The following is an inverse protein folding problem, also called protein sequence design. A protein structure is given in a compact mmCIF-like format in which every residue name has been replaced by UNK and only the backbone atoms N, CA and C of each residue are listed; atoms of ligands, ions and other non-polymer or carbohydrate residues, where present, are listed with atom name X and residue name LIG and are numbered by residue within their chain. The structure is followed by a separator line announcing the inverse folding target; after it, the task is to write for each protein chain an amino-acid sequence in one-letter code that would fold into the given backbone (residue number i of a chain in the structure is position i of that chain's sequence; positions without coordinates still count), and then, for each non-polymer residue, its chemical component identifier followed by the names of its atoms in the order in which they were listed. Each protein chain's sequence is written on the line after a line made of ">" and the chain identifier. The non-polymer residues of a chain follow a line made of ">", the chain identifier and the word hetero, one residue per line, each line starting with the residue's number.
data_IF_100893330328
#
_entry.id   IF_100893330328
#
_cell.length_a   1.000
_cell.length_b   1.000
_cell.length_c   1.000
_cell.angle_alpha   90.00
_cell.angle_beta   90.00
_cell.angle_gamma   90.00
#
_symmetry.space_group_name_H-M   'P 1'
#
loop_
_entity.id
_entity.type
_entity.pdbx_description
1 polymer ?
#
# COMPACT_ATOMS: atom_id res chain seq x y z
N UNK A 1 -36.20 29.23 -19.77
CA UNK A 1 -35.75 27.45 -20.20
C UNK A 1 -34.26 27.59 -20.82
N UNK A 2 -33.77 26.80 -20.26
CA UNK A 2 -32.08 27.18 -20.95
C UNK A 2 -32.33 26.03 -22.18
N UNK A 3 -32.22 26.93 -23.05
CA UNK A 3 -32.05 26.63 -24.38
C UNK A 3 -31.15 26.16 -25.04
N UNK A 4 -29.70 26.10 -24.56
CA UNK A 4 -28.73 25.85 -24.70
C UNK A 4 -28.34 23.85 -25.43
N UNK A 5 -28.34 23.86 -26.50
CA UNK A 5 -27.83 22.73 -26.40
C UNK A 5 -26.53 22.18 -26.24
N UNK A 6 -26.44 21.23 -24.87
CA UNK A 6 -25.37 20.57 -24.45
C UNK A 6 -24.62 20.19 -25.62
N UNK A 7 -23.92 20.16 -26.06
CA UNK A 7 -22.47 19.70 -27.00
C UNK A 7 -21.74 18.80 -25.98
N UNK A 8 -21.77 17.89 -25.98
CA UNK A 8 -21.11 16.30 -25.76
C UNK A 8 -19.31 16.80 -25.77
N UNK A 9 -18.41 17.34 -25.16
CA UNK A 9 -17.25 17.80 -25.14
C UNK A 9 -16.48 16.20 -26.15
N UNK A 10 -15.69 16.14 -27.22
CA UNK A 10 -14.96 15.64 -28.05
C UNK A 10 -13.81 14.38 -27.06
N UNK A 11 -14.10 13.40 -27.05
CA UNK A 11 -13.44 12.62 -26.53
C UNK A 11 -11.83 12.38 -26.82
N UNK A 12 -10.34 12.87 -26.47
CA UNK A 12 -9.59 12.70 -26.25
C UNK A 12 -9.19 11.17 -26.28
N UNK A 13 -8.35 10.63 -27.55
CA UNK A 13 -8.21 9.39 -27.22
C UNK A 13 -6.51 9.50 -26.97
N UNK A 14 -5.87 8.85 -25.80
CA UNK A 14 -4.57 9.00 -24.75
C UNK A 14 -3.87 7.53 -25.09
N UNK A 15 -3.84 7.21 -26.04
CA UNK A 15 -3.18 6.19 -25.82
C UNK A 15 -1.65 6.01 -26.15
N UNK A 16 -0.45 6.85 -25.57
CA UNK A 16 0.70 6.86 -25.28
C UNK A 16 1.15 7.02 -23.68
N UNK A 17 1.23 6.20 -23.31
CA UNK A 17 2.07 5.73 -22.27
C UNK A 17 3.70 6.91 -22.28
N UNK A 18 3.73 8.31 -21.88
CA UNK A 18 4.76 9.13 -21.85
C UNK A 18 5.50 8.93 -20.70
N UNK A 19 4.99 8.71 -19.41
CA UNK A 19 5.73 8.38 -18.09
C UNK A 19 4.93 7.53 -17.29
N UNK A 20 5.54 7.31 -15.78
CA UNK A 20 4.86 6.62 -15.01
C UNK A 20 5.98 6.90 -14.04
N UNK A 21 5.66 6.71 -12.61
CA UNK A 21 6.04 6.95 -11.19
C UNK A 21 5.21 6.24 -10.12
N UNK A 22 5.88 6.32 -8.70
CA UNK A 22 5.07 5.76 -7.92
C UNK A 22 5.68 6.49 -6.89
N UNK A 23 5.20 7.28 -6.00
CA UNK A 23 5.75 7.81 -4.79
C UNK A 23 5.27 7.01 -3.36
N UNK A 24 6.27 6.43 -2.59
CA UNK A 24 5.60 5.03 -1.19
C UNK A 24 5.18 6.77 -0.59
N UNK A 25 4.43 6.98 0.30
CA UNK A 25 4.05 6.93 1.72
C UNK A 25 3.53 5.98 2.46
N UNK A 26 3.67 5.86 3.99
CA UNK A 26 3.28 5.21 5.10
C UNK A 26 1.83 4.19 4.94
N UNK A 27 0.90 4.94 4.07
CA UNK A 27 0.25 4.01 3.97
C UNK A 27 -0.85 3.96 2.71
N UNK A 28 -0.56 4.81 1.89
CA UNK A 28 -0.82 5.08 0.62
C UNK A 28 0.35 5.45 -0.39
N UNK A 29 0.28 5.30 -1.99
CA UNK A 29 0.92 5.39 -2.87
C UNK A 29 -0.10 6.72 -3.87
N UNK A 30 1.65 7.66 -4.05
CA UNK A 30 0.70 8.76 -5.48
C UNK A 30 1.66 7.88 -6.92
N UNK A 31 0.30 7.70 -7.92
CA UNK A 31 1.21 7.48 -9.23
C UNK A 31 0.69 7.96 -9.73
N UNK A 32 1.91 8.47 -10.52
CA UNK A 32 1.73 9.64 -11.60
C UNK A 32 1.82 8.89 -13.10
N UNK A 33 0.97 9.27 -13.95
CA UNK A 33 0.72 8.91 -14.92
C UNK A 33 0.75 9.83 -16.28
N UNK A 34 1.28 9.37 -16.87
CA UNK A 34 1.33 10.47 -17.95
C UNK A 34 1.30 10.39 -19.26
N UNK A 35 -0.21 10.72 -19.72
CA UNK A 35 -0.90 9.99 -20.96
C UNK A 35 -0.78 10.83 -22.15
N UNK A 36 -0.49 10.59 -23.53
CA UNK A 36 -0.14 11.90 -24.78
C UNK A 36 -1.08 10.92 -25.97
N UNK A 37 -1.57 11.61 -26.71
CA UNK A 37 -2.55 11.45 -27.80
C UNK A 37 -1.83 12.59 -28.84
N UNK A 38 -2.54 12.70 -29.92
CA UNK A 38 -2.44 13.46 -31.14
C UNK A 38 -1.94 14.78 -30.57
N UNK A 39 -2.84 15.78 -30.06
CA UNK A 39 -3.03 16.59 -29.87
C UNK A 39 -2.96 17.49 -28.18
N UNK A 40 -3.24 16.44 -27.52
CA UNK A 40 -3.40 16.59 -25.97
C UNK A 40 -2.53 15.40 -25.03
N UNK A 41 -2.10 16.22 -23.75
CA UNK A 41 -1.10 15.50 -22.75
C UNK A 41 -2.15 15.35 -21.65
N UNK A 42 -2.27 14.16 -20.54
CA UNK A 42 -2.86 14.43 -19.82
C UNK A 42 -1.64 13.53 -18.42
N UNK A 43 -1.25 14.44 -17.40
CA UNK A 43 -0.89 13.78 -16.66
C UNK A 43 -1.76 13.44 -15.28
N UNK A 44 -1.66 12.54 -14.86
CA UNK A 44 -2.53 12.09 -13.55
C UNK A 44 -2.03 11.93 -12.40
N UNK A 45 -2.18 12.35 -11.15
CA UNK A 45 -1.72 11.84 -9.77
C UNK A 45 -2.67 11.34 -9.22
N UNK A 46 -2.43 10.06 -9.13
CA UNK A 46 -3.70 8.85 -8.83
C UNK A 46 -3.45 8.57 -7.37
N UNK A 47 -4.21 8.17 -6.25
CA UNK A 47 -4.06 7.67 -4.54
C UNK A 47 -4.73 6.11 -4.39
N UNK A 48 -3.80 5.30 -4.18
CA UNK A 48 -4.00 4.20 -3.89
C UNK A 48 -3.04 3.31 -2.42
N UNK A 49 -4.13 2.50 -2.14
CA UNK A 49 -3.35 1.61 -0.69
C UNK A 49 -2.66 0.36 -1.50
N UNK A 50 -2.31 -0.43 -3.17
CA UNK A 50 -1.91 -1.48 -3.31
C UNK A 50 -0.43 -0.75 -4.00
N UNK A 51 0.43 -1.81 -4.23
CA UNK A 51 1.24 -1.55 -5.13
C UNK A 51 0.91 -1.37 -6.64
N UNK A 52 -0.08 -1.82 -6.95
CA UNK A 52 -1.04 -1.27 -8.40
C UNK A 52 -1.79 -0.32 -8.29
N UNK A 53 -2.43 0.71 -9.59
CA UNK A 53 -3.76 1.12 -9.27
C UNK A 53 -4.92 0.09 -9.42
N UNK A 54 -5.65 0.28 -8.59
CA UNK A 54 -6.75 -0.60 -8.58
C UNK A 54 -7.94 0.06 -9.02
N UNK A 55 -9.25 -1.47 -9.32
CA UNK A 55 -10.70 -0.87 -10.56
C UNK A 55 -11.56 0.09 -9.87
N UNK A 56 -11.83 0.49 -10.16
CA UNK A 56 -12.83 1.93 -9.97
C UNK A 56 -12.74 3.27 -9.82
N UNK A 57 -13.66 4.06 -9.64
CA UNK A 57 -13.75 5.33 -9.68
C UNK A 57 -13.23 6.18 -8.76
N UNK A 58 -11.70 6.90 -9.30
CA UNK A 58 -11.43 8.14 -8.44
C UNK A 58 -12.34 9.66 -8.62
N UNK A 59 -11.73 9.65 -7.01
CA UNK A 59 -12.89 11.08 -6.76
C UNK A 59 -11.57 12.19 -6.54
N UNK A 60 -11.63 13.84 -7.18
CA UNK A 60 -10.78 14.90 -7.22
C UNK A 60 -10.27 15.08 -5.56
N UNK A 61 -8.94 15.07 -4.83
CA UNK A 61 -8.83 15.59 -3.65
C UNK A 61 -7.90 16.04 -3.44
N UNK A 62 -7.39 17.71 -2.92
CA UNK A 62 -6.27 18.15 -2.67
C UNK A 62 -5.24 17.26 -2.15
N UNK A 63 -3.95 17.96 -2.15
CA UNK A 63 -2.33 16.97 -1.53
C UNK A 63 -3.57 16.61 -0.17
N UNK A 64 -2.85 17.17 0.87
CA UNK A 64 -3.52 17.18 2.14
C UNK A 64 -5.07 15.62 2.75
N UNK A 65 -6.03 16.11 1.50
CA UNK A 65 -6.94 15.00 1.98
C UNK A 65 -7.17 14.24 0.89
N UNK A 66 -5.87 13.83 0.61
CA UNK A 66 -5.62 12.45 -0.68
C UNK A 66 -5.43 11.01 0.36
N UNK A 67 -6.35 10.07 -0.31
CA UNK A 67 -6.52 8.92 0.24
C UNK A 67 -6.69 8.03 -0.77
N UNK A 68 -6.91 6.57 -0.39
CA UNK A 68 -7.58 5.77 -1.61
C UNK A 68 -8.71 6.09 -2.10
N UNK A 69 -8.56 6.02 -3.93
CA UNK A 69 -9.67 5.73 -4.76
C UNK A 69 -9.27 7.75 -4.93
N UNK A 70 -8.86 8.15 -4.86
CA UNK A 70 -8.73 9.74 -5.20
C UNK A 70 -7.50 9.83 -6.25
N UNK A 71 -7.56 11.51 -6.80
CA UNK A 71 -6.74 11.66 -7.74
C UNK A 71 -6.35 13.38 -6.89
N UNK A 72 -5.37 13.85 -6.93
CA UNK A 72 -4.66 15.09 -6.24
C UNK A 72 -5.14 16.21 -7.50
N UNK A 73 -5.80 17.41 -7.28
CA UNK A 73 -6.07 18.26 -7.76
C UNK A 73 -5.20 19.72 -7.41
N UNK A 74 -5.69 20.94 -7.75
CA UNK A 74 -4.72 22.17 -7.42
C UNK A 74 -3.22 22.01 -7.87
N UNK A 75 -2.28 22.93 -7.25
CA UNK A 75 -1.31 22.55 -7.45
C UNK A 75 0.14 21.91 -7.62
N UNK A 76 0.40 21.58 -8.38
CA UNK A 76 1.02 20.19 -8.67
C UNK A 76 0.15 18.70 -8.85
N UNK A 77 -1.01 19.09 -9.11
CA UNK A 77 -1.85 18.07 -9.27
C UNK A 77 -1.56 17.61 -10.53
N UNK A 78 -3.20 16.60 -10.93
CA UNK A 78 -3.50 16.57 -12.17
C UNK A 78 -3.77 17.56 -13.08
N UNK A 79 -3.21 17.57 -14.12
CA UNK A 79 -3.21 18.51 -15.35
C UNK A 79 -3.61 18.05 -16.81
N UNK A 80 -4.02 18.52 -17.31
CA UNK A 80 -4.34 18.48 -18.98
C UNK A 80 -3.77 19.74 -19.66
N UNK A 81 -3.12 19.05 -20.39
CA UNK A 81 -2.05 20.13 -21.53
C UNK A 81 -1.66 21.27 -20.71
N UNK A 82 -1.04 20.81 -19.50
CA UNK A 82 -0.91 22.08 -18.15
C UNK A 82 -1.56 22.97 -17.81
N UNK A 83 -3.14 22.51 -17.81
CA UNK A 83 -4.27 23.39 -17.18
C UNK A 83 -4.32 22.61 -16.25
N UNK A 84 -4.40 23.24 -15.23
CA UNK A 84 -4.85 22.46 -13.77
C UNK A 84 -6.21 21.81 -13.50
N UNK A 85 -6.58 20.62 -13.40
CA UNK A 85 -8.11 19.80 -12.99
C UNK A 85 -8.72 20.16 -11.87
N UNK A 86 -9.61 20.85 -12.18
CA UNK A 86 -10.24 21.32 -10.46
C UNK A 86 -11.58 20.10 -10.06
N UNK A 87 -12.16 19.71 -10.45
CA UNK A 87 -12.94 18.54 -10.32
C UNK A 87 -13.07 17.92 -11.41
N UNK A 88 -14.06 17.17 -11.40
CA UNK A 88 -14.50 15.04 -12.49
C UNK A 88 -14.59 14.48 -11.75
N UNK A 89 -14.33 13.17 -12.81
CA UNK A 89 -14.29 12.15 -12.39
C UNK A 89 -13.51 10.67 -12.97
N UNK A 90 -12.43 10.37 -12.67
CA UNK A 90 -11.22 9.48 -13.56
C UNK A 90 -11.75 7.29 -12.95
N UNK A 91 -12.29 6.81 -14.11
CA UNK A 91 -12.66 5.89 -14.30
C UNK A 91 -11.34 4.56 -14.16
N UNK A 92 -11.02 3.69 -13.65
CA UNK A 92 -9.95 2.98 -13.60
C UNK A 92 -10.52 1.59 -14.11
N UNK A 93 -10.19 0.72 -15.02
CA UNK A 93 -10.28 -0.84 -15.24
C UNK A 93 -9.41 -1.36 -15.80
N UNK A 94 -8.66 -2.22 -15.34
CA UNK A 94 -7.88 -3.53 -15.11
C UNK A 94 -8.32 -4.40 -16.78
N UNK A 95 -7.37 -4.90 -17.49
CA UNK A 95 -7.64 -5.56 -18.02
C UNK A 95 -6.06 -6.50 -18.59
N UNK A 96 -6.33 -7.75 -19.05
CA UNK A 96 -5.02 -8.68 -19.20
C UNK A 96 -3.49 -7.58 -19.25
N UNK A 97 -2.80 -7.33 -18.31
CA UNK A 97 -1.54 -6.50 -19.05
C UNK A 97 -2.15 -4.81 -19.57
N UNK A 98 -3.08 -4.69 -19.28
CA UNK A 98 -3.41 -3.34 -19.89
C UNK A 98 -4.60 -2.34 -18.57
N UNK A 99 -3.94 -1.08 -18.70
CA UNK A 99 -4.93 -0.46 -18.11
C UNK A 99 -5.83 0.68 -19.05
N UNK A 100 -7.23 0.63 -18.63
CA UNK A 100 -7.88 1.66 -19.53
C UNK A 100 -8.47 2.51 -18.49
N UNK A 101 -8.34 4.08 -18.49
CA UNK A 101 -8.78 5.45 -17.97
C UNK A 101 -9.33 5.63 -19.08
N UNK A 102 -10.74 6.30 -18.08
CA UNK A 102 -11.13 6.96 -18.55
C UNK A 102 -12.20 7.85 -17.89
N UNK A 103 -13.15 9.08 -18.14
CA UNK A 103 -13.06 10.38 -17.52
C UNK A 103 -13.73 11.34 -17.99
N UNK A 104 -14.34 11.95 -17.20
CA UNK A 104 -14.59 13.87 -17.65
C UNK A 104 -14.24 14.97 -16.48
N UNK A 105 -13.47 15.72 -16.90
CA UNK A 105 -12.69 16.55 -16.07
C UNK A 105 -13.11 17.84 -16.50
N UNK A 106 -12.56 18.80 -15.56
CA UNK A 106 -13.62 20.39 -15.36
C UNK A 106 -11.83 20.97 -15.32
N UNK A 107 -11.32 21.65 -15.99
CA UNK A 107 -10.29 22.56 -16.02
C UNK A 107 -10.35 23.98 -15.57
N UNK A 108 -9.01 24.13 -14.68
CA UNK A 108 -9.37 25.41 -14.39
C UNK A 108 -9.31 26.62 -15.15
N UNK A 109 -9.54 26.45 -16.77
CA UNK A 109 -9.65 27.44 -17.50
C UNK A 109 -11.65 27.23 -17.85
N UNK A 110 -12.25 26.97 -17.19
CA UNK A 110 -14.12 26.14 -17.12
C UNK A 110 -13.99 25.55 -18.42
N UNK A 111 -12.81 25.07 -19.48
CA UNK A 111 -13.43 23.67 -20.36
C UNK A 111 -13.52 22.38 -19.72
N UNK A 112 -14.10 21.71 -19.84
CA UNK A 112 -14.80 20.29 -20.47
C UNK A 112 -13.61 19.44 -21.17
N UNK A 113 -13.30 18.33 -20.53
CA UNK A 113 -12.48 17.09 -21.07
C UNK A 113 -13.10 15.80 -20.61
N UNK A 114 -13.48 15.15 -22.20
CA UNK A 114 -13.80 13.65 -21.83
C UNK A 114 -12.63 13.29 -22.89
N UNK A 115 -12.07 12.06 -22.20
CA UNK A 115 -11.10 11.46 -22.54
C UNK A 115 -10.92 10.14 -22.42
N UNK A 116 -10.79 9.17 -22.67
CA UNK A 116 -10.10 7.60 -22.82
C UNK A 116 -8.87 7.33 -22.65
N UNK A 117 -8.24 5.93 -22.40
CA UNK A 117 -6.95 5.93 -22.81
C UNK A 117 -6.87 4.19 -22.32
N UNK A 118 -6.20 3.82 -23.33
CA UNK A 118 -5.69 2.39 -23.05
C UNK A 118 -4.15 2.06 -23.08
N UNK A 119 -3.51 1.82 -22.25
CA UNK A 119 -2.05 1.74 -22.25
C UNK A 119 -1.85 0.12 -21.07
N UNK A 120 -0.20 -0.39 -21.36
CA UNK A 120 0.41 -0.88 -20.11
C UNK A 120 1.21 -0.31 -19.71
N UNK A 121 1.19 -0.45 -18.21
CA UNK A 121 1.91 0.31 -17.29
C UNK A 121 2.45 -0.89 -16.20
N UNK A 122 3.21 -0.74 -16.02
CA UNK A 122 4.44 -1.86 -15.30
C UNK A 122 4.67 -1.26 -13.69
N UNK A 123 4.47 -1.96 -13.22
CA UNK A 123 4.36 -1.47 -11.51
C UNK A 123 4.50 -2.65 -10.92
N UNK A 124 5.87 -2.60 -9.66
CA UNK A 124 6.17 -3.54 -9.04
C UNK A 124 5.28 -4.27 -8.46
N UNK A 125 4.92 -5.68 -8.29
CA UNK A 125 4.34 -6.71 -7.87
C UNK A 125 4.09 -6.42 -6.24
N UNK A 126 3.10 -6.55 -5.85
CA UNK A 126 2.89 -6.83 -4.19
C UNK A 126 4.31 -7.43 -4.03
N UNK A 127 4.71 -7.45 -2.64
CA UNK A 127 5.90 -8.25 -2.30
C UNK A 127 4.57 -9.74 -1.85
N UNK A 128 5.10 -10.82 -2.59
CA UNK A 128 4.76 -12.13 -1.88
C UNK A 128 4.75 -12.09 -0.07
N UNK A 129 3.67 -12.93 0.52
CA UNK A 129 4.06 -12.83 1.70
C UNK A 129 4.40 -13.92 1.95
N UNK A 130 5.57 -13.27 3.24
CA UNK A 130 6.32 -14.59 3.69
C UNK A 130 5.56 -15.62 4.70
N UNK A 131 5.87 -16.92 3.94
CA UNK A 131 5.26 -18.12 4.96
C UNK A 131 6.21 -18.30 5.29
N UNK A 132 6.13 -18.54 7.05
CA UNK A 132 6.69 -19.04 8.23
C UNK A 132 6.09 -20.26 7.94
N UNK A 133 6.50 -21.42 8.16
CA UNK A 133 6.03 -22.69 7.86
C UNK A 133 6.08 -23.77 8.99
N UNK A 134 7.65 -23.30 9.80
CA UNK A 134 7.47 -24.18 11.14
C UNK A 134 7.74 -23.23 12.28
N UNK A 135 7.54 -23.75 13.45
CA UNK A 135 8.01 -23.40 14.33
C UNK A 135 9.02 -24.22 14.84
N UNK A 136 9.96 -23.14 14.94
CA UNK A 136 11.55 -23.82 16.04
C UNK A 136 11.79 -23.96 17.03
N UNK A 137 11.17 -22.97 17.79
CA UNK A 137 11.02 -23.54 19.52
C UNK A 137 9.85 -22.53 20.02
N UNK A 138 9.25 -23.09 21.02
CA UNK A 138 8.17 -22.18 22.10
C UNK A 138 8.51 -22.58 23.39
N UNK A 139 8.40 -21.55 23.90
CA UNK A 139 9.09 -21.25 25.57
C UNK A 139 8.54 -20.07 26.57
N UNK A 140 7.72 -20.84 27.34
CA UNK A 140 7.08 -20.28 28.50
C UNK A 140 8.02 -19.94 29.30
N UNK A 141 7.95 -18.32 29.62
CA UNK A 141 8.75 -17.67 30.76
C UNK A 141 7.35 -17.01 31.91
N UNK A 142 7.75 -17.51 32.52
CA UNK A 142 6.90 -17.46 33.85
C UNK A 142 7.88 -16.64 35.09
N UNK A 143 7.79 -15.53 35.29
CA UNK A 143 8.61 -14.91 35.62
C UNK A 143 8.09 -13.50 36.59
N UNK A 144 8.29 -12.95 37.72
CA UNK A 144 7.32 -11.96 38.42
C UNK A 144 6.14 -11.73 38.33
N UNK A 145 5.00 -12.73 37.95
CA UNK A 145 3.85 -12.48 37.85
C UNK A 145 3.34 -12.01 36.04
N UNK A 146 4.43 -11.98 35.48
CA UNK A 146 3.93 -11.84 34.31
C UNK A 146 4.23 -13.37 33.34
N UNK A 147 3.71 -13.52 32.51
CA UNK A 147 3.64 -14.72 32.27
C UNK A 147 3.55 -14.47 30.48
N UNK A 148 5.19 -14.88 29.86
CA UNK A 148 4.98 -14.41 28.24
C UNK A 148 5.24 -16.05 27.61
N UNK A 149 4.73 -15.90 26.68
CA UNK A 149 5.09 -17.21 25.70
C UNK A 149 5.74 -16.44 24.07
N UNK A 150 6.95 -17.01 24.14
CA UNK A 150 8.33 -17.05 22.75
C UNK A 150 7.85 -17.39 21.85
N UNK A 151 7.13 -17.30 21.17
CA UNK A 151 7.55 -18.58 19.35
C UNK A 151 8.52 -18.03 19.01
N UNK A 152 9.30 -18.91 18.38
CA UNK A 152 10.23 -18.38 17.13
C UNK A 152 9.84 -19.67 16.19
N UNK A 153 9.27 -18.39 14.87
CA UNK A 153 8.40 -19.13 13.90
C UNK A 153 10.02 -18.40 12.05
N UNK A 154 9.67 -19.78 11.11
CA UNK A 154 10.75 -19.89 9.97
C UNK A 154 10.14 -20.14 9.13
N UNK A 155 10.95 -19.71 8.07
CA UNK A 155 10.83 -20.75 6.71
C UNK A 155 11.78 -22.21 7.05
N UNK A 156 11.91 -23.25 6.18
CA UNK A 156 12.17 -24.18 6.04
C UNK A 156 13.82 -23.99 5.70
N UNK A 157 14.90 -24.48 6.62
CA UNK A 157 16.46 -24.41 7.03
C UNK A 157 16.76 -23.42 7.53
N UNK A 158 15.78 -22.60 8.19
CA UNK A 158 16.45 -21.99 9.68
C UNK A 158 16.54 -22.42 10.76
N UNK A 159 17.17 -22.68 11.50
CA UNK A 159 17.07 -23.06 13.31
C UNK A 159 17.77 -22.00 13.88
N UNK A 160 17.59 -22.19 15.00
CA UNK A 160 17.89 -21.09 16.25
C UNK A 160 18.29 -21.94 17.21
N UNK A 161 19.24 -21.01 18.44
CA UNK A 161 19.94 -22.03 19.53
C UNK A 161 20.25 -20.51 20.41
N UNK A 162 19.89 -20.90 21.15
CA UNK A 162 20.21 -20.11 22.58
C UNK A 162 21.84 -19.51 23.03
N UNK A 163 22.68 -18.75 23.17
CA UNK A 163 23.61 -18.59 23.74
C UNK A 163 23.75 -18.41 25.08
N UNK A 164 23.99 -19.43 25.82
CA UNK A 164 24.56 -19.72 27.21
C UNK A 164 25.11 -18.58 27.82
N UNK A 165 25.58 -17.70 27.27
CA UNK A 165 26.15 -16.32 27.95
C UNK A 165 25.08 -15.40 27.73
N UNK A 166 25.00 -15.05 26.40
CA UNK A 166 23.91 -13.59 26.66
C UNK A 166 22.48 -13.90 27.04
N UNK A 167 21.94 -15.16 26.68
CA UNK A 167 20.58 -15.49 26.08
C UNK A 167 19.75 -15.08 25.56
N UNK A 168 20.66 -14.76 24.38
CA UNK A 168 19.84 -14.44 22.93
C UNK A 168 19.96 -15.42 21.94
N UNK A 169 18.98 -15.25 21.11
CA UNK A 169 18.89 -16.27 19.94
C UNK A 169 20.09 -15.47 18.64
N UNK A 170 20.21 -17.35 18.57
CA UNK A 170 21.47 -17.51 17.21
C UNK A 170 20.28 -18.04 16.39
N UNK A 171 20.31 -16.90 15.61
CA UNK A 171 19.36 -17.84 14.17
C UNK A 171 20.81 -18.38 13.36
N UNK A 172 20.58 -19.40 12.91
CA UNK A 172 21.41 -20.36 11.18
C UNK A 172 20.28 -20.22 10.17
N UNK A 173 21.29 -20.59 9.26
CA UNK A 173 20.39 -21.13 7.86
C UNK A 173 20.14 -19.52 7.41
N UNK A 174 19.75 -20.21 5.92
CA UNK A 174 19.24 -18.98 5.22
C UNK A 174 17.97 -18.90 4.99
N UNK A 175 16.78 -18.03 5.31
CA UNK A 175 15.62 -18.00 5.06
C UNK A 175 14.68 -16.54 5.45
N UNK A 176 13.95 -16.42 5.92
CA UNK A 176 12.75 -15.52 7.06
C UNK A 176 12.55 -16.44 8.05
N UNK A 177 13.03 -15.75 9.17
CA UNK A 177 12.49 -15.74 10.53
C UNK A 177 11.42 -14.57 11.07
N UNK A 178 11.14 -14.87 11.97
CA UNK A 178 10.20 -14.18 12.93
C UNK A 178 10.49 -14.38 14.97
N UNK A 179 10.46 -13.96 15.63
CA UNK A 179 10.28 -14.38 16.78
C UNK A 179 9.00 -13.07 17.57
N UNK A 180 8.08 -13.79 18.33
CA UNK A 180 7.37 -13.29 18.61
C UNK A 180 7.09 -13.45 19.91
N UNK A 181 6.44 -12.20 20.59
CA UNK A 181 6.09 -12.48 22.23
C UNK A 181 4.83 -12.50 22.27
N UNK A 182 4.28 -13.57 23.07
CA UNK A 182 2.55 -13.20 23.47
C UNK A 182 3.38 -13.15 25.19
N UNK A 183 1.53 -12.39 25.62
CA UNK A 183 1.41 -12.40 26.93
C UNK A 183 0.13 -13.28 27.51
N UNK A 184 0.61 -14.20 28.00
CA UNK A 184 -0.53 -15.00 28.65
C UNK A 184 -0.66 -15.12 30.31
N UNK A 185 -1.53 -14.97 31.13
CA UNK A 185 -1.30 -14.92 32.69
C UNK A 185 -1.57 -16.23 32.88
N UNK A 186 -1.61 -17.56 31.98
CA UNK A 186 -1.51 -18.93 32.18
C UNK A 186 -0.52 -19.65 31.82
N UNK A 187 0.34 -18.84 31.13
CA UNK A 187 2.01 -19.05 30.77
C UNK A 187 1.83 -20.44 29.04
N UNK A 188 0.30 -20.29 28.64
CA UNK A 188 0.16 -21.11 27.07
C UNK A 188 -0.74 -20.07 26.30
N UNK A 189 -0.50 -20.20 25.11
CA UNK A 189 -1.77 -19.39 24.24
C UNK A 189 -2.75 -20.76 23.76
N UNK A 190 -4.02 -19.61 24.17
CA UNK A 190 -4.96 -20.27 23.92
C UNK A 190 -5.57 -19.88 22.14
N UNK A 191 -6.10 -20.63 21.36
CA UNK A 191 -6.63 -20.16 20.03
C UNK A 191 -7.31 -19.09 20.20
N UNK A 192 -6.79 -17.74 18.98
CA UNK A 192 -7.66 -16.34 19.36
C UNK A 192 -7.12 -16.07 18.30
N UNK A 193 -7.44 -14.52 18.75
CA UNK A 193 -6.70 -13.14 17.61
C UNK A 193 -5.89 -12.19 18.59
N UNK A 194 -4.85 -12.14 19.02
CA UNK A 194 -3.81 -11.34 19.25
C UNK A 194 -3.64 -9.81 18.29
N UNK A 195 -3.56 -9.09 19.28
CA UNK A 195 -3.40 -7.34 18.83
C UNK A 195 -1.82 -7.25 18.89
N UNK A 196 -1.47 -6.05 17.74
CA UNK A 196 0.07 -5.55 18.31
C UNK A 196 -0.08 -4.72 19.24
N UNK A 197 1.17 -5.20 20.61
CA UNK A 197 1.44 -3.97 21.24
C UNK A 197 1.58 -2.71 21.40
N UNK A 198 0.54 -1.60 21.83
CA UNK A 198 1.15 -0.19 21.68
C UNK A 198 1.92 0.03 22.21
N UNK A 199 2.28 -0.12 22.82
CA UNK A 199 3.65 -0.37 24.20
C UNK A 199 4.82 -1.22 24.14
N UNK A 200 5.47 -0.26 23.12
CA UNK A 200 7.34 -1.08 23.18
C UNK A 200 7.52 -1.48 24.24
N UNK A 201 7.54 -3.48 24.74
CA UNK A 201 8.20 -3.70 25.20
C UNK A 201 7.11 -4.05 27.05
N UNK A 202 5.77 -3.75 27.18
CA UNK A 202 4.66 -4.15 27.74
C UNK A 202 3.66 -4.41 26.57
N UNK A 203 3.51 -5.92 27.05
CA UNK A 203 2.04 -6.69 26.48
C UNK A 203 1.24 -7.22 27.26
N UNK A 204 0.07 -6.78 27.41
CA UNK A 204 -0.89 -6.82 27.64
C UNK A 204 -1.30 -8.52 27.22
N UNK A 205 -2.46 -9.17 28.08
CA UNK A 205 -3.56 -10.14 27.59
C UNK A 205 -3.81 -9.73 26.60
N UNK A 206 -4.12 -10.70 25.25
CA UNK A 206 -4.50 -11.02 24.31
C UNK A 206 -3.50 -9.57 22.74
N UNK A 207 -2.53 -9.54 23.31
CA UNK A 207 -1.44 -9.03 22.62
C UNK A 207 0.08 -9.42 22.46
N UNK A 208 0.57 -9.15 21.38
CA UNK A 208 1.84 -9.61 21.07
C UNK A 208 2.70 -8.43 21.00
N UNK A 209 4.39 -8.71 21.14
CA UNK A 209 4.94 -8.11 20.84
C UNK A 209 6.28 -8.98 19.63
N UNK A 210 6.86 -7.94 18.69
CA UNK A 210 7.61 -8.62 17.76
C UNK A 210 9.03 -8.99 18.71
N UNK A 211 9.87 -9.38 18.63
CA UNK A 211 10.93 -9.66 20.12
C UNK A 211 12.15 -8.41 18.73
N UNK A 212 12.27 -7.84 19.86
CA UNK A 212 13.20 -6.88 19.48
C UNK A 212 14.52 -7.21 19.16
N UNK A 213 15.47 -7.75 18.71
CA UNK A 213 16.68 -8.08 18.60
C UNK A 213 17.55 -6.93 18.19
N UNK A 214 18.32 -6.57 19.40
CA UNK A 214 19.39 -5.17 19.06
C UNK A 214 19.95 -5.38 18.02
N UNK A 215 20.40 -6.41 17.40
CA UNK A 215 21.34 -6.77 16.14
C UNK A 215 20.96 -6.52 15.06
N UNK A 216 19.36 -6.35 14.69
CA UNK A 216 18.47 -6.46 13.44
C UNK A 216 18.20 -5.32 13.44
N UNK A 217 19.13 -4.23 13.25
CA UNK A 217 18.48 -2.96 12.30
C UNK A 217 18.75 -3.01 11.06
N UNK A 218 17.75 -2.97 10.22
CA UNK A 218 17.48 -3.26 8.81
C UNK A 218 18.09 -1.80 8.16
#
# INVERSE_FOLDING_TARGET
>A
PLTGKYEKPATYELNTLAAQSVEKGDKTRTFTVELSGSNATLSMKLVGDKYFLADGSYTPATADQAKKNTYIVGNGGTTFNNIPVESGSIKIAQGTGTYIFSGILWLADESIVDFKSTVNLAYEPDPEPIKLTQVISATSNVANGTNSVTINLGTDGISSTTDPTTWQTIWTGEGNYLAVDFYSAEGFLYPGTYKPSATGGVIAEGEYGIGWDPGDLW
#
